data_IF_347217368995
#
_entry.id   IF_347217368995
#
_cell.length_a   1.000
_cell.length_b   1.000
_cell.length_c   1.000
_cell.angle_alpha   90.00
_cell.angle_beta   90.00
_cell.angle_gamma   90.00
#
_symmetry.space_group_name_H-M   'P 1'
#
loop_
_entity.id
_entity.type
_entity.pdbx_description
1 polymer ?
#
# COMPACT_ATOMS: atom_id res chain seq x y z
N UNK A 1 -12.03 51.67 24.23
CA UNK A 1 -11.53 50.34 24.35
C UNK A 1 -11.45 49.74 22.58
N UNK A 2 -10.72 49.96 22.64
CA UNK A 2 -10.28 48.74 21.13
C UNK A 2 -10.79 47.86 20.54
N UNK A 3 -12.15 46.96 20.10
CA UNK A 3 -12.46 45.86 19.91
C UNK A 3 -11.31 45.38 19.65
N UNK A 4 -10.80 44.11 19.92
CA UNK A 4 -10.09 43.11 19.21
C UNK A 4 -10.79 42.26 18.17
N UNK A 5 -10.38 42.80 16.79
CA UNK A 5 -10.98 41.81 16.13
C UNK A 5 -9.70 40.32 16.07
N UNK A 6 -10.26 39.28 16.23
CA UNK A 6 -9.69 38.06 16.30
C UNK A 6 -9.53 37.79 15.01
N UNK A 7 -8.32 37.45 14.29
CA UNK A 7 -8.06 37.29 13.01
C UNK A 7 -8.71 35.51 13.10
N UNK A 8 -9.40 35.36 12.57
CA UNK A 8 -9.89 33.81 12.26
C UNK A 8 -8.32 33.32 11.52
N UNK A 9 -7.45 32.35 11.48
CA UNK A 9 -6.62 31.73 11.11
C UNK A 9 -7.18 30.85 10.17
N UNK A 10 -7.21 31.39 8.93
CA UNK A 10 -7.90 30.54 7.93
C UNK A 10 -6.85 28.95 7.75
N UNK A 11 -7.93 28.06 8.05
CA UNK A 11 -7.06 26.75 7.79
C UNK A 11 -7.12 26.41 6.44
N UNK A 12 -5.51 26.45 5.76
CA UNK A 12 -5.40 26.05 4.67
C UNK A 12 -5.81 24.34 4.38
N UNK A 13 -7.08 24.57 3.89
CA UNK A 13 -7.62 23.66 3.47
C UNK A 13 -6.26 22.22 2.75
N UNK A 14 -6.31 21.18 3.68
CA UNK A 14 -4.91 20.13 2.54
C UNK A 14 -5.33 20.18 1.44
N UNK A 15 -4.62 19.83 0.40
CA UNK A 15 -4.80 19.60 -0.82
C UNK A 15 -6.10 18.11 -0.88
N UNK A 16 -6.82 18.52 -2.06
CA UNK A 16 -6.64 16.95 -2.12
C UNK A 16 -6.28 15.84 -2.58
N UNK A 17 -6.65 14.39 -2.30
CA UNK A 17 -5.68 13.06 -3.02
C UNK A 17 -6.57 12.52 -3.05
N UNK A 18 -6.32 11.64 -4.23
CA UNK A 18 -7.36 10.49 -4.87
C UNK A 18 -6.39 9.42 -4.92
N UNK A 19 -6.93 8.67 -4.53
CA UNK A 19 -5.92 6.70 -4.37
C UNK A 19 -7.47 6.41 -5.55
N UNK A 20 -6.22 5.27 -6.69
CA UNK A 20 -7.14 4.60 -7.06
C UNK A 20 -6.36 3.17 -7.02
N UNK A 21 -7.68 2.21 -6.67
CA UNK A 21 -6.89 0.49 -7.01
C UNK A 21 -7.52 0.24 -8.81
N UNK A 22 -6.25 -0.41 -9.66
CA UNK A 22 -6.38 -0.35 -10.97
C UNK A 22 -6.64 -2.30 -10.65
N UNK A 23 -7.83 -2.67 -10.38
CA UNK A 23 -8.38 -4.10 -9.98
C UNK A 23 -8.52 -4.61 -11.37
N UNK A 24 -8.69 -5.84 -12.16
CA UNK A 24 -8.82 -6.94 -13.08
C UNK A 24 -10.46 -6.90 -13.41
N UNK A 25 -11.29 -6.13 -12.42
CA UNK A 25 -12.83 -6.07 -12.98
C UNK A 25 -13.20 -4.79 -12.68
N UNK A 26 -12.51 -3.75 -12.15
CA UNK A 26 -13.16 -2.56 -11.97
C UNK A 26 -12.07 -1.77 -11.41
N UNK A 27 -11.95 0.03 -11.82
CA UNK A 27 -11.55 0.75 -11.30
C UNK A 27 -12.48 1.84 -9.65
N UNK A 28 -11.86 1.50 -8.83
CA UNK A 28 -12.15 2.05 -7.40
C UNK A 28 -11.25 3.69 -7.23
N UNK A 29 -11.50 4.34 -6.95
CA UNK A 29 -11.40 6.07 -6.96
C UNK A 29 -12.02 6.13 -5.39
N UNK A 30 -11.18 6.81 -4.37
CA UNK A 30 -11.48 7.30 -3.16
C UNK A 30 -10.54 8.21 -3.25
N UNK A 31 -11.55 9.42 -2.79
CA UNK A 31 -11.47 10.52 -2.78
C UNK A 31 -10.95 11.99 -1.20
N UNK A 32 -10.12 12.18 -0.82
CA UNK A 32 -10.00 12.99 0.28
C UNK A 32 -8.87 13.52 0.71
N UNK A 33 -8.81 14.41 2.27
CA UNK A 33 -7.64 15.18 2.17
C UNK A 33 -6.88 14.89 4.03
N UNK A 34 -6.09 15.22 4.00
CA UNK A 34 -5.23 14.74 5.28
C UNK A 34 -5.94 16.08 6.46
N UNK A 35 -5.99 15.19 7.59
CA UNK A 35 -6.66 15.94 8.96
C UNK A 35 -6.24 15.65 10.19
N UNK A 36 -4.81 16.34 10.17
CA UNK A 36 -3.96 16.24 11.32
C UNK A 36 -3.72 14.50 10.59
N UNK A 37 -3.57 13.87 11.84
CA UNK A 37 -2.76 12.67 11.92
C UNK A 37 -3.83 11.17 10.88
N UNK A 38 -5.33 11.88 10.62
CA UNK A 38 -5.86 10.91 9.60
C UNK A 38 -5.97 11.38 8.35
N UNK A 39 -6.74 10.48 7.36
CA UNK A 39 -7.07 10.99 6.23
C UNK A 39 -8.96 10.86 6.16
N UNK A 40 -9.41 11.68 5.53
CA UNK A 40 -10.73 12.56 5.65
C UNK A 40 -11.41 11.77 4.46
N UNK A 41 -11.96 10.83 4.16
CA UNK A 41 -12.31 10.33 2.96
C UNK A 41 -13.97 11.20 2.70
N UNK A 42 -13.85 12.13 1.35
CA UNK A 42 -14.98 12.83 0.85
C UNK A 42 -15.90 11.92 -0.58
N UNK A 43 -15.03 11.61 -1.09
CA UNK A 43 -15.44 11.01 -2.12
C UNK A 43 -15.06 9.29 -2.50
N UNK A 44 -16.50 8.57 -3.47
CA UNK A 44 -16.03 7.18 -3.85
C UNK A 44 -16.70 7.05 -4.63
N UNK A 45 -15.61 6.72 -5.97
CA UNK A 45 -16.32 6.42 -7.21
C UNK A 45 -16.16 4.70 -7.45
N UNK A 46 -16.41 4.40 -8.55
CA UNK A 46 -16.31 2.98 -8.80
C UNK A 46 -16.82 2.88 -10.47
N UNK A 47 -16.32 2.19 -11.27
CA UNK A 47 -16.71 1.97 -12.48
C UNK A 47 -16.20 0.34 -12.70
N UNK A 48 -16.89 -0.43 -13.49
CA UNK A 48 -16.73 -1.57 -14.30
C UNK A 48 -15.13 -1.41 -15.17
N UNK A 49 -14.48 -2.61 -15.36
CA UNK A 49 -13.63 -2.77 -16.41
C UNK A 49 -14.02 -4.36 -17.41
N UNK A 50 -14.08 -4.01 -18.38
CA UNK A 50 -14.11 -5.09 -19.67
C UNK A 50 -13.13 -6.27 -19.19
N UNK A 51 -13.74 -7.33 -19.23
CA UNK A 51 -12.65 -8.72 -19.39
C UNK A 51 -11.50 -8.77 -20.08
N UNK A 52 -10.67 -8.52 -19.23
CA UNK A 52 -9.13 -8.54 -19.38
C UNK A 52 -8.51 -7.15 -19.86
N UNK A 53 -9.31 -6.05 -19.99
CA UNK A 53 -8.82 -4.85 -19.91
C UNK A 53 -7.54 -4.35 -18.76
N UNK A 54 -7.38 -4.93 -17.67
CA UNK A 54 -6.55 -4.97 -16.83
C UNK A 54 -6.34 -6.63 -16.25
N UNK A 55 -5.02 -6.75 -16.18
CA UNK A 55 -4.77 -8.84 -15.99
C UNK A 55 -3.65 -8.37 -15.26
N UNK A 56 -3.41 -8.69 -14.06
CA UNK A 56 -2.45 -9.14 -12.61
C UNK A 56 -1.73 -7.54 -12.39
N UNK A 57 -2.36 -6.12 -12.59
CA UNK A 57 -1.68 -4.98 -12.80
C UNK A 57 -1.07 -4.41 -14.37
N UNK A 58 -1.15 -5.49 -14.98
CA UNK A 58 -1.20 -5.33 -16.35
C UNK A 58 -2.09 -4.51 -17.46
N UNK A 59 -1.75 -3.26 -17.84
CA UNK A 59 -3.14 -2.78 -18.62
C UNK A 59 -3.03 -3.11 -20.19
N UNK A 60 -4.15 -4.21 -20.42
CA UNK A 60 -4.24 -4.29 -21.76
C UNK A 60 -4.77 -4.45 -22.58
N UNK A 61 -6.46 -2.93 -22.17
CA UNK A 61 -6.59 -2.44 -23.01
C UNK A 61 -6.94 -0.84 -22.32
N UNK A 62 -5.90 -0.39 -22.93
CA UNK A 62 -5.84 1.39 -22.08
C UNK A 62 -6.59 2.12 -22.45
N UNK A 63 -7.96 1.90 -23.81
CA UNK A 63 -9.12 2.96 -23.87
C UNK A 63 -10.10 2.15 -22.85
N UNK A 64 -10.40 1.23 -22.71
CA UNK A 64 -11.67 0.62 -21.61
C UNK A 64 -10.66 1.10 -20.33
N UNK A 65 -9.45 1.09 -20.06
CA UNK A 65 -9.55 1.27 -18.53
C UNK A 65 -8.97 2.99 -18.21
N UNK A 66 -9.13 3.91 -19.46
CA UNK A 66 -9.16 5.25 -19.38
C UNK A 66 -10.38 5.60 -19.66
N UNK A 67 -11.35 4.59 -20.07
CA UNK A 67 -12.67 5.46 -19.98
C UNK A 67 -13.50 5.17 -18.95
N UNK A 68 -12.98 4.00 -17.92
CA UNK A 68 -13.23 3.57 -16.73
C UNK A 68 -12.63 4.27 -15.59
N UNK A 69 -11.47 5.09 -15.38
CA UNK A 69 -10.92 5.84 -14.87
C UNK A 69 -11.52 6.95 -15.08
N UNK A 70 -12.02 8.09 -16.06
CA UNK A 70 -13.27 8.98 -16.16
C UNK A 70 -14.03 8.80 -15.27
N UNK A 71 -14.99 7.60 -15.46
CA UNK A 71 -16.26 7.09 -14.91
C UNK A 71 -16.41 7.22 -13.57
N UNK A 72 -15.17 6.40 -12.91
CA UNK A 72 -14.91 6.64 -11.26
C UNK A 72 -14.42 7.95 -10.79
N UNK A 73 -13.33 8.57 -11.37
CA UNK A 73 -13.53 9.90 -10.58
C UNK A 73 -14.58 10.73 -10.75
N UNK A 74 -15.39 10.80 -12.06
CA UNK A 74 -16.21 11.67 -11.99
C UNK A 74 -17.61 11.28 -10.97
N UNK A 75 -17.31 10.12 -10.28
CA UNK A 75 -18.38 9.35 -9.30
C UNK A 75 -17.44 9.89 -7.80
N UNK A 76 -16.39 9.89 -7.72
CA UNK A 76 -15.88 9.84 -6.85
C UNK A 76 -15.48 11.75 -6.29
N UNK A 77 -15.40 12.66 -7.28
CA UNK A 77 -14.86 13.87 -7.49
C UNK A 77 -16.43 14.74 -7.38
N UNK A 78 -17.57 14.41 -7.06
CA UNK A 78 -18.64 15.19 -7.05
C UNK A 78 -18.65 16.28 -5.60
N UNK A 79 -17.42 16.60 -4.60
CA UNK A 79 -17.42 17.10 -3.34
C UNK A 79 -16.30 17.86 -3.77
N UNK A 80 -15.27 17.44 -4.90
CA UNK A 80 -14.01 18.70 -5.26
C UNK A 80 -13.60 17.56 -6.30
N UNK A 81 -12.54 18.25 -6.83
CA UNK A 81 -11.58 17.79 -7.44
C UNK A 81 -10.27 17.16 -6.58
N UNK A 82 -9.30 16.16 -7.01
CA UNK A 82 -8.05 15.55 -6.39
C UNK A 82 -6.87 16.87 -6.87
N UNK A 83 -5.95 16.87 -6.36
CA UNK A 83 -4.85 17.92 -7.01
C UNK A 83 -3.84 16.67 -7.17
N UNK A 84 -3.59 15.67 -6.25
CA UNK A 84 -2.89 14.49 -6.37
C UNK A 84 -3.73 13.07 -6.55
N UNK A 85 -2.77 12.36 -7.44
CA UNK A 85 -3.20 10.97 -7.70
C UNK A 85 -2.47 10.10 -7.70
N UNK A 86 -2.70 8.87 -6.70
CA UNK A 86 -1.90 7.93 -6.23
C UNK A 86 -2.77 6.54 -6.53
N UNK A 87 -2.10 6.07 -7.54
CA UNK A 87 -2.47 4.54 -8.57
C UNK A 87 -1.79 3.36 -7.52
N UNK A 88 -2.84 2.86 -6.85
CA UNK A 88 -2.22 0.99 -6.41
C UNK A 88 -2.50 0.15 -7.60
N UNK A 89 -1.63 -0.31 -7.93
CA UNK A 89 -1.31 -1.61 -8.68
C UNK A 89 -0.84 -3.31 -8.28
N UNK A 90 -1.50 -3.95 -8.24
CA UNK A 90 -1.20 -5.21 -7.66
C UNK A 90 -0.84 -5.94 -8.81
N UNK A 91 0.41 -7.14 -8.59
CA UNK A 91 0.36 -7.81 -9.87
C UNK A 91 1.45 -8.94 -9.03
N UNK A 92 1.78 -9.92 -9.87
CA UNK A 92 2.74 -11.46 -9.19
C UNK A 92 4.64 -10.87 -9.28
N UNK A 93 4.42 -10.01 -10.38
CA UNK A 93 6.13 -9.31 -10.49
C UNK A 93 5.97 -8.07 -9.94
N UNK A 94 5.21 -7.17 -9.20
CA UNK A 94 5.35 -6.61 -8.23
C UNK A 94 6.03 -6.75 -7.46
N UNK A 95 7.48 -6.10 -6.43
CA UNK A 95 8.42 -6.27 -5.74
C UNK A 95 8.26 -5.30 -4.94
N UNK A 96 8.44 -5.05 -3.22
CA UNK A 96 9.00 -4.86 -2.65
C UNK A 96 10.09 -4.56 -2.12
N UNK A 97 10.85 -3.81 -1.83
CA UNK A 97 12.14 -3.75 -0.53
C UNK A 97 12.40 -3.02 0.30
N UNK A 98 13.08 -3.54 1.29
CA UNK A 98 12.89 -2.89 2.33
C UNK A 98 14.45 -2.35 2.90
N UNK A 99 14.72 -1.24 2.77
CA UNK A 99 16.43 -1.05 3.51
C UNK A 99 15.95 -0.06 4.41
N UNK A 100 17.46 0.07 4.98
CA UNK A 100 18.08 0.83 5.89
C UNK A 100 19.38 1.90 6.11
N UNK A 101 19.40 2.53 6.05
CA UNK A 101 20.40 3.60 5.92
C UNK A 101 20.52 4.07 7.58
N UNK A 102 22.18 3.78 7.87
CA UNK A 102 22.40 4.32 9.50
C UNK A 102 23.38 5.89 9.00
N UNK A 103 23.73 6.30 9.78
CA UNK A 103 24.45 7.96 9.63
C UNK A 103 24.81 8.01 11.14
N UNK A 104 26.15 8.01 11.24
CA UNK A 104 26.56 8.49 12.65
C UNK A 104 26.93 9.90 12.53
N UNK A 105 25.90 10.82 13.59
CA UNK A 105 26.09 12.30 14.13
C UNK A 105 27.10 12.73 14.26
N UNK A 106 28.35 13.69 13.64
CA UNK A 106 28.71 14.42 14.29
C UNK A 106 28.74 15.14 15.56
N UNK A 107 27.94 15.76 16.00
CA UNK A 107 27.20 16.34 17.14
C UNK A 107 26.23 15.60 17.74
N UNK A 108 26.13 14.91 18.83
CA UNK A 108 25.33 14.10 19.29
C UNK A 108 24.80 14.88 19.96
N UNK A 109 25.11 16.09 20.57
CA UNK A 109 24.48 16.58 21.73
C UNK A 109 23.51 17.74 21.19
N UNK A 110 23.59 18.06 19.61
CA UNK A 110 22.67 19.01 19.36
C UNK A 110 21.41 18.47 18.57
N UNK A 111 20.80 18.84 18.34
CA UNK A 111 19.22 18.59 18.19
C UNK A 111 19.34 18.29 16.16
N UNK A 112 18.13 17.48 15.79
CA UNK A 112 18.24 16.87 14.77
C UNK A 112 17.74 18.29 13.55
N UNK A 113 18.67 18.74 12.96
CA UNK A 113 17.76 19.98 12.46
C UNK A 113 17.55 19.60 10.92
N UNK A 114 16.05 20.42 10.67
CA UNK A 114 15.39 19.92 9.43
C UNK A 114 16.35 19.57 8.16
N UNK A 115 17.52 20.34 7.86
CA UNK A 115 18.21 20.20 6.58
C UNK A 115 19.37 18.85 6.81
N UNK A 116 19.36 18.28 8.10
CA UNK A 116 20.17 17.29 8.56
C UNK A 116 19.45 15.89 8.38
N UNK A 117 17.93 16.15 8.65
CA UNK A 117 16.92 15.25 8.00
C UNK A 117 16.59 15.12 6.68
N UNK A 118 16.28 15.95 6.03
CA UNK A 118 16.54 15.82 4.74
C UNK A 118 18.07 15.27 4.06
N UNK A 119 18.79 15.69 4.10
CA UNK A 119 20.00 15.10 3.74
C UNK A 119 19.99 13.47 4.04
N UNK A 120 20.02 13.49 5.47
CA UNK A 120 20.01 11.53 5.70
C UNK A 120 18.67 10.79 4.67
N UNK A 121 17.76 11.56 4.42
CA UNK A 121 16.50 11.16 3.44
C UNK A 121 17.34 10.56 2.35
N UNK A 122 17.56 11.91 1.53
CA UNK A 122 17.86 11.85 0.31
C UNK A 122 19.16 10.75 0.22
N UNK A 123 20.31 10.78 0.91
CA UNK A 123 21.16 9.62 1.21
C UNK A 123 20.32 8.07 0.96
N UNK A 124 19.64 7.88 2.25
CA UNK A 124 19.00 6.79 2.11
C UNK A 124 18.01 6.61 0.81
N UNK A 125 17.67 6.91 0.54
CA UNK A 125 16.52 6.93 -0.81
C UNK A 125 17.30 6.80 -2.11
N UNK A 126 18.33 7.17 -1.93
CA UNK A 126 19.64 6.94 -3.49
C UNK A 126 20.26 5.69 -2.67
N UNK A 127 20.41 4.79 -1.20
CA UNK A 127 20.99 3.57 -1.17
C UNK A 127 20.04 2.71 -1.25
N UNK A 128 18.62 2.87 -0.65
CA UNK A 128 17.71 2.10 -1.41
C UNK A 128 17.35 1.54 -2.81
N UNK A 129 17.36 2.83 -3.54
CA UNK A 129 17.41 2.51 -5.01
C UNK A 129 18.18 1.74 -5.71
N UNK A 130 19.97 1.89 -5.32
CA UNK A 130 20.94 0.55 -5.30
C UNK A 130 20.38 -0.24 -5.18
N UNK A 131 20.17 -0.78 -3.62
CA UNK A 131 20.05 -1.98 -3.34
C UNK A 131 19.03 -2.99 -3.93
N UNK A 132 17.70 -1.66 -3.96
CA UNK A 132 16.45 -2.44 -4.54
C UNK A 132 16.57 -2.91 -5.97
N UNK A 133 17.66 -2.24 -6.82
CA UNK A 133 17.92 -2.75 -8.29
C UNK A 133 18.84 -4.15 -8.36
N UNK A 134 19.76 -3.56 -7.31
CA UNK A 134 20.40 -5.33 -7.20
C UNK A 134 19.45 -6.66 -6.93
N UNK A 135 18.75 -6.34 -5.88
CA UNK A 135 18.61 -7.15 -5.23
C UNK A 135 17.32 -8.05 -6.80
N UNK A 136 16.43 -6.80 -7.29
CA UNK A 136 15.75 -7.01 -8.46
C UNK A 136 16.43 -8.14 -9.65
N UNK A 137 17.49 -7.82 -9.80
CA UNK A 137 18.26 -8.52 -10.71
C UNK A 137 18.80 -10.16 -10.81
N UNK A 138 18.88 -10.21 -9.01
CA UNK A 138 18.46 -11.29 -8.40
C UNK A 138 17.27 -12.40 -8.15
N UNK A 139 16.25 -11.77 -8.55
CA UNK A 139 14.83 -12.39 -7.99
C UNK A 139 14.54 -12.81 -9.46
N UNK A 140 14.38 -13.96 -9.64
CA UNK A 140 13.93 -14.55 -10.78
C UNK A 140 12.87 -14.65 -11.14
N UNK A 141 11.80 -13.64 -11.25
CA UNK A 141 10.61 -12.90 -11.43
C UNK A 141 10.92 -11.75 -12.46
N UNK A 142 12.22 -11.15 -12.02
CA UNK A 142 12.49 -9.73 -12.58
C UNK A 142 13.80 -9.91 -13.07
N UNK A 143 14.58 -10.79 -13.44
CA UNK A 143 15.62 -10.96 -14.00
C UNK A 143 15.61 -10.92 -15.50
N UNK A 144 16.37 -9.47 -15.78
CA UNK A 144 16.41 -9.78 -17.45
C UNK A 144 15.13 -9.19 -17.87
N UNK A 145 14.48 -8.40 -17.12
CA UNK A 145 13.26 -7.49 -17.12
C UNK A 145 13.78 -6.23 -16.59
N UNK A 146 13.19 -4.91 -17.96
CA UNK A 146 13.40 -3.96 -17.09
C UNK A 146 12.43 -3.51 -16.32
N UNK A 147 12.83 -2.72 -15.01
CA UNK A 147 12.11 -2.67 -14.42
C UNK A 147 11.76 -0.58 -14.13
N UNK A 148 10.92 -0.74 -13.60
CA UNK A 148 10.55 0.93 -12.93
C UNK A 148 9.78 0.81 -11.70
N UNK A 149 10.36 2.23 -10.99
CA UNK A 149 10.29 2.70 -9.46
C UNK A 149 9.06 3.22 -9.65
N UNK A 150 8.13 2.51 -8.84
CA UNK A 150 6.82 2.82 -8.84
C UNK A 150 6.88 4.28 -7.37
N UNK A 151 7.34 3.63 -6.21
CA UNK A 151 7.51 5.15 -5.41
C UNK A 151 8.44 4.63 -4.38
N UNK A 152 9.23 5.14 -3.59
CA UNK A 152 10.06 5.59 -2.35
C UNK A 152 9.38 5.78 -1.36
N UNK A 153 9.06 5.00 -0.43
CA UNK A 153 8.73 5.74 1.00
C UNK A 153 9.82 5.83 2.02
N UNK A 154 9.74 6.69 2.94
CA UNK A 154 10.18 6.54 4.50
C UNK A 154 9.48 5.72 4.96
N UNK A 155 9.63 4.09 5.89
CA UNK A 155 9.36 3.63 6.02
C UNK A 155 9.75 3.84 7.92
N UNK A 156 10.35 4.75 8.49
CA UNK A 156 10.25 5.49 9.84
C UNK A 156 11.62 6.11 9.64
N UNK A 157 11.96 6.94 11.10
CA UNK A 157 13.38 6.98 11.39
C UNK A 157 13.41 6.11 13.27
N UNK A 158 14.75 5.80 13.53
CA UNK A 158 15.09 5.17 14.31
C UNK A 158 16.47 6.28 14.85
N UNK A 159 16.41 6.77 16.36
CA UNK A 159 17.58 7.30 17.01
C UNK A 159 18.19 6.89 18.19
N UNK A 160 19.15 6.10 18.09
CA UNK A 160 20.07 5.19 19.11
C UNK A 160 18.80 4.44 19.69
N UNK A 161 18.62 3.96 18.81
CA UNK A 161 17.58 2.35 18.84
C UNK A 161 16.14 2.90 19.44
N UNK A 162 15.49 4.10 19.17
CA UNK A 162 14.22 5.33 19.79
C UNK A 162 13.86 5.17 18.41
N UNK A 163 12.22 4.36 17.98
CA UNK A 163 11.52 4.64 16.93
C UNK A 163 10.81 6.25 17.12
N UNK A 164 11.15 6.93 15.84
CA UNK A 164 10.37 8.43 15.89
C UNK A 164 9.76 8.40 14.52
N UNK A 165 8.76 9.49 14.64
CA UNK A 165 8.07 9.72 13.41
C UNK A 165 8.89 10.73 12.66
N UNK A 166 9.12 12.01 13.50
CA UNK A 166 10.31 12.72 12.68
C UNK A 166 11.24 12.49 13.87
N UNK A 167 12.40 12.98 13.12
CA UNK A 167 13.86 12.77 13.95
C UNK A 167 14.06 14.47 14.46
N UNK A 168 13.41 15.39 13.48
CA UNK A 168 13.71 16.56 13.46
C UNK A 168 13.77 17.43 15.32
N UNK A 169 14.60 17.94 16.37
CA UNK A 169 14.29 18.23 17.21
C UNK A 169 14.61 17.25 18.51
N UNK A 170 14.96 16.17 17.98
CA UNK A 170 15.36 15.17 18.58
C UNK A 170 16.97 15.02 18.97
N UNK A 171 17.67 14.43 20.43
CA UNK A 171 19.11 14.73 20.33
C UNK A 171 19.66 12.92 20.29
N UNK A 172 20.40 12.58 19.55
CA UNK A 172 21.24 11.34 19.39
C UNK A 172 22.47 11.00 18.34
N UNK A 173 23.23 10.55 18.31
CA UNK A 173 24.42 9.56 17.87
C UNK A 173 24.19 9.31 16.57
N UNK A 174 23.50 8.23 16.56
CA UNK A 174 22.81 7.33 15.60
C UNK A 174 21.57 7.45 15.10
N UNK A 175 21.47 8.12 13.21
CA UNK A 175 19.89 8.14 12.89
C UNK A 175 20.02 7.37 12.13
N UNK A 176 18.81 6.15 11.99
CA UNK A 176 18.72 5.41 10.91
C UNK A 176 17.46 5.57 10.48
N UNK A 177 17.43 6.02 8.80
CA UNK A 177 16.45 6.29 8.04
C UNK A 177 16.31 4.57 7.36
N UNK A 178 14.78 4.78 7.19
CA UNK A 178 14.22 3.09 6.87
C UNK A 178 13.27 4.01 5.68
N UNK A 179 13.65 2.91 4.65
CA UNK A 179 13.02 3.30 3.19
C UNK A 179 12.24 2.36 3.08
N UNK A 180 11.13 2.14 2.11
CA UNK A 180 10.77 1.32 1.42
C UNK A 180 10.52 1.63 -0.09
N UNK A 181 10.60 0.40 -0.52
CA UNK A 181 10.93 0.83 -2.74
C UNK A 181 10.13 -0.05 -3.20
N UNK A 182 9.27 0.20 -3.78
CA UNK A 182 9.02 -0.81 -4.92
C UNK A 182 8.78 -0.91 -6.36
N UNK A 183 9.60 -1.91 -6.66
CA UNK A 183 9.73 -1.97 -8.35
C UNK A 183 8.87 -2.84 -8.85
N UNK A 184 8.42 -2.37 -9.95
CA UNK A 184 7.64 -3.10 -11.13
C UNK A 184 8.23 -3.24 -12.40
N UNK A 185 7.63 -4.01 -13.78
CA UNK A 185 7.97 -4.23 -14.38
C UNK A 185 7.83 -2.74 -15.81
N UNK A 186 8.10 -2.33 -15.97
CA UNK A 186 8.61 -1.09 -16.72
C UNK A 186 7.43 -1.03 -17.66
N UNK A 187 7.31 -1.78 -18.42
CA UNK A 187 5.48 -2.22 -19.50
C UNK A 187 4.45 -2.16 -18.28
N UNK A 188 4.41 -3.02 -16.91
CA UNK A 188 3.63 -2.97 -15.90
C UNK A 188 3.27 -0.93 -15.42
N UNK A 189 4.37 -0.30 -15.25
CA UNK A 189 4.45 1.06 -14.75
C UNK A 189 3.81 1.89 -16.09
N UNK A 190 4.43 1.72 -17.27
CA UNK A 190 4.21 2.42 -18.26
C UNK A 190 2.79 2.16 -18.51
N UNK A 191 2.16 0.91 -19.10
CA UNK A 191 1.01 0.88 -19.12
C UNK A 191 -0.32 1.53 -18.63
N UNK A 192 -0.35 1.56 -17.05
CA UNK A 192 -0.62 1.90 -15.69
C UNK A 192 -0.84 3.63 -15.83
N UNK A 193 0.30 4.22 -16.29
CA UNK A 193 0.63 5.63 -16.76
C UNK A 193 -0.02 6.25 -18.08
N UNK A 194 0.24 5.18 -19.02
CA UNK A 194 -0.69 5.73 -20.10
C UNK A 194 -2.40 5.54 -20.12
N UNK A 195 -2.72 4.68 -19.79
CA UNK A 195 -4.35 5.06 -19.53
C UNK A 195 -4.53 5.89 -18.50
N UNK A 196 -3.61 6.65 -17.78
CA UNK A 196 -4.19 7.80 -16.95
C UNK A 196 -4.01 8.46 -17.74
N UNK A 197 -2.27 8.67 -18.55
CA UNK A 197 -2.43 9.78 -19.70
C UNK A 197 -3.83 10.18 -20.44
N UNK A 198 -4.23 8.86 -21.09
CA UNK A 198 -5.44 8.97 -22.01
C UNK A 198 -6.46 9.61 -21.02
N UNK A 199 -6.28 9.09 -19.60
CA UNK A 199 -7.57 9.84 -18.72
C UNK A 199 -7.57 11.48 -18.72
N UNK A 200 -6.56 12.08 -18.99
CA UNK A 200 -5.85 13.60 -18.99
C UNK A 200 -5.28 13.46 -17.14
N UNK A 201 -5.13 12.79 -16.90
CA UNK A 201 -4.78 12.61 -15.43
C UNK A 201 -3.06 12.36 -15.10
N UNK A 202 -2.49 12.85 -14.25
CA UNK A 202 -1.59 12.44 -13.92
C UNK A 202 -1.46 11.78 -12.31
N UNK A 203 -0.76 10.35 -12.36
CA UNK A 203 -0.89 9.66 -11.35
C UNK A 203 1.12 9.47 -10.92
N UNK A 204 1.00 9.23 -9.62
CA UNK A 204 1.91 8.23 -8.84
C UNK A 204 1.65 6.69 -8.96
N UNK A 205 2.73 5.98 -9.14
CA UNK A 205 1.74 4.34 -8.61
C UNK A 205 2.90 4.03 -7.60
N UNK A 206 2.24 2.85 -7.15
CA UNK A 206 2.80 2.14 -5.38
C UNK A 206 1.94 0.83 -5.89
N UNK A 207 2.83 -0.30 -4.70
CA UNK A 207 1.74 -1.59 -5.04
C UNK A 207 0.75 -1.43 -3.55
N UNK A 208 -0.35 -1.91 -4.56
CA UNK A 208 -1.25 -1.89 -3.45
C UNK A 208 -1.61 -2.62 -2.16
N UNK A 209 -0.98 -4.09 -2.10
CA UNK A 209 -0.51 -5.06 -1.55
C UNK A 209 0.38 -4.09 -0.28
N UNK A 210 1.55 -3.34 -0.31
CA UNK A 210 2.14 -1.99 0.37
C UNK A 210 1.66 -1.41 1.07
N UNK A 211 0.28 -0.27 0.40
CA UNK A 211 -0.32 0.75 0.98
C UNK A 211 -1.14 0.21 2.09
N UNK A 212 -1.84 -0.94 1.56
CA UNK A 212 -2.86 -1.43 2.84
C UNK A 212 -2.13 -1.99 3.68
N UNK A 213 -0.53 -2.83 3.78
CA UNK A 213 -0.29 -3.08 5.06
C UNK A 213 0.29 -2.24 5.66
N UNK A 214 0.81 -0.47 5.22
CA UNK A 214 1.59 0.49 5.74
C UNK A 214 -0.01 1.04 6.28
N UNK A 215 -1.14 1.15 6.07
CA UNK A 215 -2.61 2.10 6.99
C UNK A 215 -2.27 0.76 7.65
N UNK A 216 -2.00 -0.94 8.01
CA UNK A 216 -2.55 -1.30 8.66
C UNK A 216 -1.70 -0.79 10.34
N UNK A 217 -0.50 -1.36 9.62
CA UNK A 217 0.94 -0.93 10.29
C UNK A 217 0.45 0.44 11.27
N UNK A 218 0.02 1.94 10.59
CA UNK A 218 0.19 2.86 10.95
C UNK A 218 -1.36 2.89 11.89
N UNK A 219 -2.12 2.13 11.50
CA UNK A 219 -3.40 1.81 12.96
C UNK A 219 -3.48 1.19 14.16
N UNK A 220 -1.79 1.12 14.02
CA UNK A 220 -1.41 0.50 15.21
C UNK A 220 -1.24 -1.17 15.70
N UNK A 221 -1.29 -2.18 14.85
CA UNK A 221 -1.38 -3.34 14.43
C UNK A 221 0.32 -3.38 14.18
N UNK A 222 0.61 -4.03 15.16
CA UNK A 222 2.34 -4.06 15.50
C UNK A 222 2.94 -5.35 14.89
N UNK A 223 2.25 -6.60 15.21
CA UNK A 223 2.45 -8.10 14.05
C UNK A 223 1.02 -8.79 13.61
N UNK A 224 0.94 -8.87 11.97
CA UNK A 224 -0.09 -9.04 11.38
C UNK A 224 0.64 -9.95 10.38
N UNK A 225 -0.37 -10.65 9.82
CA UNK A 225 -0.32 -10.71 8.33
C UNK A 225 -1.87 -10.14 8.03
N UNK A 226 -1.72 -10.14 6.64
CA UNK A 226 -2.55 -9.46 5.90
C UNK A 226 -3.07 -10.25 4.41
N UNK A 227 -3.54 -10.91 4.13
CA UNK A 227 -4.51 -12.12 2.69
C UNK A 227 -5.60 -11.18 2.24
N UNK A 228 -5.04 -10.44 1.01
CA UNK A 228 -6.40 -9.96 0.13
C UNK A 228 -6.38 -10.55 -1.36
N UNK A 229 -8.04 -11.27 -1.73
CA UNK A 229 -8.27 -11.82 -2.64
C UNK A 229 -8.95 -10.95 -3.56
N UNK A 230 -7.64 -10.69 -4.81
CA UNK A 230 -8.22 -9.66 -5.65
C UNK A 230 -9.23 -11.07 -7.08
N UNK A 231 -9.21 -10.21 -8.09
CA UNK A 231 -10.20 -10.99 -8.77
C UNK A 231 -9.36 -11.99 -9.45
N UNK A 232 -8.12 -11.82 -9.87
CA UNK A 232 -7.05 -12.59 -10.90
C UNK A 232 -5.82 -13.03 -9.69
N UNK A 233 -5.41 -11.98 -8.20
CA UNK A 233 -4.19 -11.97 -7.72
C UNK A 233 -4.61 -12.14 -6.35
N UNK A 234 -4.06 -12.82 -5.38
CA UNK A 234 -3.97 -12.83 -3.91
C UNK A 234 -2.86 -11.97 -3.60
N UNK A 235 -3.10 -10.90 -2.91
CA UNK A 235 -1.89 -10.09 -1.98
C UNK A 235 -1.94 -10.56 -0.72
N UNK A 236 -0.54 -10.71 -0.08
CA UNK A 236 0.07 -11.32 1.07
C UNK A 236 1.18 -10.07 1.26
N UNK A 237 0.89 -9.63 2.42
CA UNK A 237 2.22 -8.67 3.24
C UNK A 237 2.31 -8.70 4.65
N UNK A 238 3.27 -8.86 5.04
CA UNK A 238 3.64 -8.78 6.53
C UNK A 238 3.72 -7.52 7.08
N UNK A 239 3.00 -7.62 8.58
CA UNK A 239 3.60 -6.11 9.89
C UNK A 239 4.18 -6.85 10.53
N UNK A 240 5.34 -5.98 11.00
CA UNK A 240 6.31 -6.47 12.10
C UNK A 240 6.31 -5.35 12.33
N UNK A 241 6.57 -5.53 14.12
CA UNK A 241 7.06 -4.42 15.05
C UNK A 241 6.44 -3.15 14.42
N UNK A 242 5.01 -2.74 14.24
CA UNK A 242 4.43 -2.20 13.25
C UNK A 242 4.75 -1.41 12.39
N UNK A 243 5.46 -1.99 11.22
CA UNK A 243 5.66 -1.64 9.74
C UNK A 243 5.70 -2.57 9.07
N UNK A 244 5.75 -2.13 8.07
CA UNK A 244 5.87 -3.62 6.66
C UNK A 244 6.97 -4.49 6.67
N UNK A 245 6.86 -5.52 6.75
CA UNK A 245 8.16 -6.55 7.12
C UNK A 245 8.13 -7.00 5.40
N UNK A 246 7.24 -6.97 4.54
CA UNK A 246 7.45 -7.71 3.17
C UNK A 246 5.88 -7.69 2.80
N UNK A 247 6.10 -7.90 1.33
CA UNK A 247 4.72 -8.25 0.54
C UNK A 247 5.47 -9.31 -0.89
N UNK A 248 4.19 -9.39 -1.44
CA UNK A 248 4.51 -10.49 -2.41
C UNK A 248 2.63 -10.93 -2.93
N UNK A 249 2.91 -10.44 -3.90
CA UNK A 249 1.36 -11.02 -5.04
C UNK A 249 1.84 -12.69 -5.56
N UNK A 250 0.63 -13.27 -5.90
CA UNK A 250 0.65 -14.35 -6.40
C UNK A 250 -0.51 -14.18 -7.50
N UNK A 251 -0.88 -15.10 -8.89
CA UNK A 251 -1.52 -15.15 -9.95
C UNK A 251 -2.62 -16.44 -9.39
N UNK A 252 -3.22 -16.10 -8.06
CA UNK A 252 -4.74 -16.75 -7.64
C UNK A 252 -5.49 -16.00 -7.27
N UNK A 253 -6.85 -15.52 -7.86
CA UNK A 253 -7.77 -14.90 -7.47
C UNK A 253 -8.93 -15.47 -7.26
N UNK A 254 -10.07 -14.85 -7.21
CA UNK A 254 -11.66 -15.02 -6.77
C UNK A 254 -11.95 -15.77 -8.51
N UNK A 255 -11.44 -15.22 -9.37
CA UNK A 255 -12.24 -16.10 -11.05
C UNK A 255 -11.84 -17.37 -10.77
N UNK A 256 -10.31 -17.92 -10.22
CA UNK A 256 -9.63 -18.99 -10.60
C UNK A 256 -10.56 -19.88 -9.07
N UNK A 257 -10.22 -19.11 -7.88
CA UNK A 257 -11.14 -19.74 -6.52
C UNK A 257 -12.74 -20.54 -6.91
N UNK A 258 -13.54 -19.56 -7.58
CA UNK A 258 -15.32 -19.59 -7.61
C UNK A 258 -15.26 -20.69 -8.88
N UNK A 259 -14.68 -20.58 -10.06
CA UNK A 259 -15.09 -21.37 -11.12
C UNK A 259 -14.49 -22.77 -11.10
N UNK A 260 -13.73 -23.93 -9.91
CA UNK A 260 -13.49 -24.76 -9.58
C UNK A 260 -14.26 -24.88 -8.46
N UNK A 261 -14.48 -24.60 -7.41
CA UNK A 261 -15.94 -24.85 -6.12
C UNK A 261 -15.39 -25.98 -5.33
N UNK A 262 -14.29 -25.99 -4.50
CA UNK A 262 -13.87 -27.36 -3.76
C UNK A 262 -13.19 -26.85 -2.55
N UNK A 263 -13.08 -27.53 -1.29
CA UNK A 263 -12.55 -27.60 -0.35
C UNK A 263 -10.94 -27.63 -0.57
N UNK A 264 -10.62 -28.49 -2.03
CA UNK A 264 -9.03 -28.56 -1.88
C UNK A 264 -8.32 -27.16 -2.19
N UNK A 265 -9.23 -26.53 -3.44
CA UNK A 265 -8.81 -25.00 -3.59
C UNK A 265 -8.69 -24.25 -2.18
N UNK A 266 -9.55 -24.04 -1.40
CA UNK A 266 -9.04 -23.29 -0.24
C UNK A 266 -7.32 -23.96 0.51
N UNK A 267 -7.67 -25.15 0.47
CA UNK A 267 -6.48 -25.94 0.90
C UNK A 267 -5.01 -25.29 0.21
N UNK A 268 -5.19 -25.24 -1.28
CA UNK A 268 -4.15 -25.04 -2.09
C UNK A 268 -4.12 -23.31 -1.94
N UNK A 269 -5.13 -22.73 -1.92
CA UNK A 269 -4.41 -21.15 -1.63
C UNK A 269 -3.85 -21.01 -0.27
N UNK A 270 -4.77 -21.42 0.59
CA UNK A 270 -3.79 -21.65 1.90
C UNK A 270 -1.96 -21.77 1.96
N UNK A 271 -2.22 -22.94 0.96
CA UNK A 271 -0.39 -23.27 0.98
C UNK A 271 0.18 -22.45 -0.12
N UNK A 272 -0.70 -21.68 -0.70
CA UNK A 272 -0.11 -20.54 -1.56
C UNK A 272 0.23 -19.44 -0.40
N UNK A 273 -0.57 -18.86 0.32
CA UNK A 273 -0.26 -17.95 1.14
C UNK A 273 1.20 -18.27 2.07
N UNK A 274 1.05 -19.82 2.86
CA UNK A 274 2.52 -19.42 3.89
C UNK A 274 3.47 -20.05 2.77
N UNK A 275 3.73 -20.36 1.49
CA UNK A 275 4.70 -20.65 0.65
C UNK A 275 5.43 -18.91 0.19
N UNK A 276 4.34 -18.24 -0.05
CA UNK A 276 4.55 -16.66 -0.07
C UNK A 276 5.38 -16.24 1.00
N UNK A 277 4.96 -16.45 2.05
CA UNK A 277 5.70 -16.08 3.26
C UNK A 277 6.77 -17.00 3.80
N UNK A 278 7.50 -17.52 3.86
CA UNK A 278 8.39 -18.39 3.13
C UNK A 278 9.52 -17.91 2.22
N UNK A 279 9.09 -17.35 1.04
CA UNK A 279 9.80 -16.97 -0.04
C UNK A 279 10.20 -15.81 0.43
N UNK A 280 9.71 -14.73 1.49
CA UNK A 280 10.26 -13.82 2.18
C UNK A 280 10.94 -13.41 3.07
N UNK A 281 11.46 -14.89 3.75
CA UNK A 281 12.19 -15.62 4.82
C UNK A 281 11.79 -14.82 5.68
N UNK A 282 10.25 -14.49 5.51
CA UNK A 282 10.01 -14.50 7.23
C UNK A 282 9.20 -15.31 8.03
N UNK A 283 8.58 -15.19 8.89
CA UNK A 283 7.91 -15.91 10.39
C UNK A 283 6.42 -16.10 10.01
N UNK A 284 5.89 -16.99 10.10
CA UNK A 284 3.97 -16.47 9.89
C UNK A 284 3.73 -15.88 11.14
N UNK A 285 2.96 -14.61 10.94
CA UNK A 285 2.42 -14.44 12.19
C UNK A 285 1.14 -14.85 12.83
N UNK A 286 1.06 -14.97 14.42
CA UNK A 286 0.23 -15.18 14.97
C UNK A 286 -1.60 -14.95 14.79
N UNK A 287 -1.37 -13.67 13.90
CA UNK A 287 -3.20 -13.23 13.61
C UNK A 287 -3.07 -12.43 12.03
N UNK A 288 -3.75 -13.03 11.38
CA UNK A 288 -4.15 -12.80 10.05
C UNK A 288 -5.43 -11.35 9.96
N UNK A 289 -5.49 -10.69 8.72
CA UNK A 289 -6.54 -10.33 8.46
C UNK A 289 -6.90 -10.71 6.96
N UNK A 290 -8.00 -10.61 6.60
CA UNK A 290 -8.53 -11.43 5.49
C UNK A 290 -9.37 -10.45 4.81
N UNK A 291 -9.24 -10.24 3.42
CA UNK A 291 -9.99 -8.85 2.76
C UNK A 291 -10.13 -9.26 1.75
N UNK A 292 -11.39 -9.09 0.55
CA UNK A 292 -12.16 -9.67 -0.67
C UNK A 292 -12.47 -10.96 -0.91
N UNK A 293 -12.94 -11.36 0.42
CA UNK A 293 -13.24 -12.66 0.60
C UNK A 293 -14.91 -12.66 0.38
N UNK A 294 -15.55 -13.43 -0.71
CA UNK A 294 -16.83 -13.06 -0.94
C UNK A 294 -17.60 -14.54 0.25
N UNK A 295 -19.11 -14.26 0.20
CA UNK A 295 -19.42 -15.69 1.12
C UNK A 295 -19.32 -17.22 -0.10
N UNK A 296 -19.58 -16.97 -0.80
CA UNK A 296 -18.74 -18.59 -1.30
C UNK A 296 -17.53 -18.89 -1.26
N UNK A 297 -16.44 -17.72 -0.85
CA UNK A 297 -15.65 -18.22 -0.59
C UNK A 297 -14.99 -18.31 1.17
N UNK A 298 -15.86 -18.12 1.39
CA UNK A 298 -15.87 -18.10 3.05
C UNK A 298 -15.18 -18.93 3.88
N UNK A 299 -14.63 -20.21 2.98
CA UNK A 299 -13.70 -21.34 3.75
C UNK A 299 -12.24 -20.81 3.26
N UNK A 300 -11.93 -19.73 3.00
CA UNK A 300 -10.54 -19.24 3.38
C UNK A 300 -9.54 -18.86 3.87
N UNK A 301 -10.50 -18.10 5.38
CA UNK A 301 -10.42 -17.08 6.18
C UNK A 301 -9.88 -19.32 6.95
N UNK A 302 -10.65 -20.00 6.82
CA UNK A 302 -10.66 -21.41 7.93
C UNK A 302 -9.40 -22.07 7.46
N UNK A 303 -9.15 -22.48 6.15
CA UNK A 303 -7.85 -22.89 5.66
C UNK A 303 -6.72 -22.45 5.48
N UNK A 304 -6.69 -20.95 5.77
CA UNK A 304 -5.40 -20.34 6.28
C UNK A 304 -4.65 -20.36 7.84
N UNK A 305 -6.00 -20.70 8.55
CA UNK A 305 -5.65 -20.69 9.80
C UNK A 305 -5.20 -22.00 10.64
N UNK A 306 -6.36 -22.93 9.67
CA UNK A 306 -5.18 -24.58 10.14
C UNK A 306 -3.94 -24.79 9.66
N UNK A 307 -3.28 -24.04 8.44
CA UNK A 307 -2.47 -24.05 7.22
C UNK A 307 -1.24 -23.39 8.14
N UNK A 308 -1.72 -22.03 8.47
CA UNK A 308 -0.58 -21.44 9.23
C UNK A 308 -0.15 -21.60 10.41
N UNK A 309 -1.52 -22.53 11.24
CA UNK A 309 -1.25 -22.95 12.62
C UNK A 309 -0.59 -24.06 12.75
N UNK A 310 -0.53 -25.27 11.68
CA UNK A 310 0.12 -26.17 11.23
C UNK A 310 1.31 -26.21 11.07
N UNK A 311 2.11 -24.85 10.30
CA UNK A 311 3.39 -24.49 10.16
C UNK A 311 3.69 -24.22 10.99
N UNK A 312 2.99 -23.12 11.94
CA UNK A 312 4.09 -22.24 13.30
C UNK A 312 3.96 -23.06 14.24
N UNK A 313 3.00 -24.03 14.80
CA UNK A 313 2.81 -25.48 15.85
C UNK A 313 2.16 -24.56 16.77
N UNK A 314 1.32 -24.19 16.46
CA UNK A 314 0.50 -22.77 17.53
C UNK A 314 -0.62 -22.08 16.86
N UNK A 315 -2.05 -21.83 17.28
CA UNK A 315 -2.89 -21.48 17.18
C UNK A 315 -2.82 -20.40 15.98
N UNK A 316 -3.56 -20.26 15.02
CA UNK A 316 -3.15 -19.15 14.27
C UNK A 316 -4.97 -18.04 13.89
N UNK A 317 -5.26 -17.16 14.26
CA UNK A 317 -6.48 -16.18 14.07
C UNK A 317 -6.55 -15.58 12.83
N UNK A 318 -7.16 -16.04 12.37
CA UNK A 318 -8.16 -15.29 10.55
C UNK A 318 -8.81 -14.51 10.66
N UNK A 319 -9.09 -12.51 11.04
CA UNK A 319 -10.01 -12.04 10.88
C UNK A 319 -10.78 -11.67 9.85
N UNK A 320 -11.84 -11.17 9.49
CA UNK A 320 -11.99 -10.07 8.39
C UNK A 320 -11.40 -8.81 8.48
N UNK A 321 -11.00 -8.15 7.71
CA UNK A 321 -10.33 -6.84 7.31
C UNK A 321 -11.58 -5.95 7.70
N UNK A 322 -11.42 -4.90 8.19
CA UNK A 322 -12.71 -4.41 8.51
C UNK A 322 -12.42 -2.62 8.37
N UNK A 323 -12.90 -1.75 7.67
CA UNK A 323 -12.71 0.02 8.30
C UNK A 323 -12.62 0.10 9.27
N UNK A 324 -13.18 -0.34 10.43
CA UNK A 324 -13.07 -0.08 11.48
C UNK A 324 -11.60 -0.73 12.53
N UNK A 325 -10.70 -1.30 11.89
CA UNK A 325 -9.51 -1.58 12.35
C UNK A 325 -8.55 -0.47 11.42
N UNK A 326 -8.78 0.29 10.58
CA UNK A 326 -7.96 1.60 10.12
C UNK A 326 -8.28 2.94 10.37
N UNK A 327 -8.29 3.04 12.22
CA UNK A 327 -9.08 4.20 12.52
C UNK A 327 -8.21 5.53 11.72
N UNK A 328 -7.58 5.42 11.47
CA UNK A 328 -6.86 6.86 10.51
C UNK A 328 -7.35 6.74 9.29
N UNK A 329 -8.74 6.19 8.72
CA UNK A 329 -9.57 6.60 7.86
C UNK A 329 -10.44 7.30 8.70
N UNK A 330 -10.98 8.18 8.44
CA UNK A 330 -12.55 9.06 8.47
C UNK A 330 -13.29 9.20 7.64
N UNK A 331 -15.02 8.14 7.37
CA UNK A 331 -15.28 8.43 5.53
C UNK A 331 -16.53 9.33 6.10
N UNK A 332 -16.79 10.21 5.35
CA UNK A 332 -17.98 11.11 5.19
C UNK A 332 -19.11 10.55 4.01
N UNK A 333 -18.23 9.29 4.03
CA UNK A 333 -19.25 8.79 2.30
C UNK A 333 -19.06 7.53 2.93
N UNK A 334 -19.82 6.72 2.36
CA UNK A 334 -19.92 5.05 1.82
C UNK A 334 -18.40 4.40 1.71
N UNK A 335 -17.62 3.95 2.83
CA UNK A 335 -16.42 3.05 2.26
C UNK A 335 -16.85 1.75 2.69
N UNK A 336 -16.54 0.82 1.54
CA UNK A 336 -16.55 -0.57 2.03
C UNK A 336 -14.62 -1.07 2.15
N UNK A 337 -14.69 -2.48 2.56
CA UNK A 337 -13.45 -3.26 2.85
C UNK A 337 -12.71 -3.09 1.34
N UNK A 338 -13.69 -3.27 0.11
CA UNK A 338 -13.02 -3.44 -0.86
C UNK A 338 -12.24 -2.49 -1.63
N UNK A 339 -12.72 -1.09 -0.94
CA UNK A 339 -11.91 0.19 -1.25
C UNK A 339 -10.80 0.28 -0.30
N UNK A 340 -10.62 -0.46 0.82
CA UNK A 340 -9.47 -0.03 1.56
C UNK A 340 -7.61 0.05 0.65
N UNK A 341 -7.50 -0.67 -0.43
CA UNK A 341 -6.61 -0.57 -0.83
C UNK A 341 -6.50 0.86 -1.75
N UNK A 342 -7.88 1.58 -1.79
CA UNK A 342 -7.93 2.60 -2.99
C UNK A 342 -7.70 4.02 -1.71
N UNK A 343 -7.85 3.32 -0.41
CA UNK A 343 -8.28 4.86 0.41
C UNK A 343 -6.77 4.50 1.16
N UNK A 344 -6.41 3.69 1.01
CA UNK A 344 -4.67 3.35 1.55
C UNK A 344 -3.72 4.18 0.64
N UNK A 345 -4.03 4.41 -0.54
CA UNK A 345 -2.95 4.82 -1.86
C UNK A 345 -3.74 5.99 -1.77
N UNK A 346 -4.52 6.85 -1.29
CA UNK A 346 -5.04 7.77 -1.24
C UNK A 346 -4.61 8.74 0.15
N UNK A 347 -4.35 8.22 1.50
CA UNK A 347 -3.39 8.31 2.94
C UNK A 347 -1.97 8.28 2.29
N UNK A 348 -1.78 7.08 1.78
CA UNK A 348 -0.24 7.83 1.12
C UNK A 348 0.10 8.87 0.97
N UNK A 349 -0.69 8.99 -0.65
CA UNK A 349 -0.06 10.65 -1.14
C UNK A 349 -0.76 11.75 -0.63
N UNK A 350 -1.49 11.49 1.20
CA UNK A 350 -1.67 13.02 1.69
C UNK A 350 -0.33 12.91 2.44
N UNK A 351 1.14 12.21 2.58
CA UNK A 351 2.18 12.37 3.30
C UNK A 351 2.86 13.20 2.55
N UNK A 352 3.20 14.43 3.62
CA UNK A 352 4.37 15.04 3.08
C UNK A 352 5.56 15.21 3.74
N UNK A 353 6.37 14.01 2.75
CA UNK A 353 7.71 13.80 2.58
C UNK A 353 8.07 14.11 1.42
N UNK A 354 8.11 15.46 0.30
CA UNK A 354 8.28 15.76 -0.42
C UNK A 354 9.62 16.95 -0.53
#
# INVERSE_FOLDING_TARGET
MPSGCAKSSEVVASPGVAGVELASTAVRVVVGHREQARFRVTGVGHAPLAAGAVSRGYVADRRATADALVAAFAAAERAGRAERVVVAIDGDDIRTYHDSTKFERADQRDAVSPGEALKAIRIARESAARSARDLASEDPALRGIATAELRDDIGGFVLDGRRLGSPVGDRGRELEVRTDMALAPLVQAGGATAAFDAAKRRATATSGAYALARLVAESGVSDAGIARVGADVTSVALVRDGRVAGTRVFAVGRDVLTARHGPADADIWARCVVATVRSLGLELPGRWYAAGIPDDLAGLPRALGVMAGAERGASVDVLPLRTSLVPRIVADASLSADDLVAASAAALGGEIYG
#
